data_IF_772087049703
#
_entry.id   IF_772087049703
#
_cell.length_a   1.000
_cell.length_b   1.000
_cell.length_c   1.000
_cell.angle_alpha   90.00
_cell.angle_beta   90.00
_cell.angle_gamma   90.00
#
_symmetry.space_group_name_H-M   'P 1'
#
loop_
_entity.id
_entity.type
_entity.pdbx_description
1 polymer ?
#
# COMPACT_ATOMS: atom_id res chain seq x y z
N UNK A 1 7.57 0.33 -12.15
CA UNK A 1 7.80 0.87 -13.43
C UNK A 1 9.72 0.15 -13.41
N UNK A 2 10.41 -0.11 -14.80
CA UNK A 2 11.53 -0.20 -15.14
C UNK A 2 12.37 0.73 -15.50
N UNK A 3 13.66 0.84 -14.60
CA UNK A 3 14.37 1.83 -14.98
C UNK A 3 15.11 2.24 -16.30
N UNK A 4 15.33 1.11 -17.27
CA UNK A 4 15.93 0.95 -18.65
C UNK A 4 14.62 1.04 -19.33
N UNK A 5 12.92 1.22 -19.25
CA UNK A 5 12.09 1.05 -20.01
C UNK A 5 11.45 2.55 -19.67
N UNK A 6 12.61 3.45 -19.11
CA UNK A 6 11.80 4.54 -18.41
C UNK A 6 11.27 5.54 -19.58
N UNK A 7 9.84 6.11 -19.70
CA UNK A 7 9.94 6.51 -21.01
C UNK A 7 10.17 8.08 -20.78
N UNK A 8 10.35 9.19 -22.23
CA UNK A 8 10.54 10.27 -22.40
C UNK A 8 9.21 10.70 -22.01
N UNK A 9 9.80 12.12 -21.03
CA UNK A 9 9.03 13.16 -20.09
C UNK A 9 9.09 14.64 -19.76
N UNK A 10 8.62 15.06 -19.90
CA UNK A 10 8.76 16.60 -19.93
C UNK A 10 8.36 17.56 -18.81
N UNK A 11 7.73 19.03 -18.97
CA UNK A 11 7.70 19.33 -17.66
C UNK A 11 5.91 19.53 -17.62
N UNK A 12 5.07 18.83 -18.77
CA UNK A 12 4.06 18.97 -18.56
C UNK A 12 3.44 17.52 -18.35
N UNK A 13 4.50 16.77 -17.91
CA UNK A 13 4.35 15.20 -17.13
C UNK A 13 4.01 15.04 -15.91
N UNK A 14 3.20 14.26 -14.99
CA UNK A 14 3.20 13.58 -14.13
C UNK A 14 3.60 11.90 -14.21
N UNK A 15 4.97 11.77 -13.12
CA UNK A 15 5.35 10.55 -12.77
C UNK A 15 5.07 9.92 -11.54
N UNK A 16 3.86 9.14 -11.63
CA UNK A 16 3.47 8.08 -11.00
C UNK A 16 4.06 7.22 -10.68
N UNK A 17 4.49 7.04 -9.55
CA UNK A 17 5.46 6.33 -8.77
C UNK A 17 5.01 5.12 -8.14
N UNK A 18 4.99 3.46 -7.89
CA UNK A 18 4.36 2.74 -6.79
C UNK A 18 5.41 2.48 -5.72
N UNK A 19 5.32 2.58 -4.25
CA UNK A 19 5.49 2.45 -3.29
C UNK A 19 4.34 1.27 -2.62
N UNK A 20 5.02 0.06 -2.90
CA UNK A 20 4.09 -1.30 -2.64
C UNK A 20 3.32 -1.68 -3.55
N UNK A 21 3.33 -2.38 -4.40
CA UNK A 21 2.48 -2.53 -5.26
C UNK A 21 1.01 -3.00 -4.78
N UNK A 22 0.24 -3.25 -4.92
CA UNK A 22 -1.23 -4.07 -4.35
C UNK A 22 -1.08 -5.49 -4.87
N UNK A 23 -0.34 -6.01 -5.68
CA UNK A 23 0.00 -7.34 -5.96
C UNK A 23 1.05 -8.30 -5.19
N UNK A 24 2.35 -7.32 -5.39
CA UNK A 24 3.69 -8.21 -4.87
C UNK A 24 4.16 -7.29 -3.48
N UNK A 25 4.06 -6.12 -3.19
CA UNK A 25 4.53 -4.99 -2.23
C UNK A 25 5.96 -4.80 -3.07
N UNK A 26 6.23 -4.77 -4.07
CA UNK A 26 7.04 -4.22 -4.69
C UNK A 26 7.30 -2.70 -4.83
N UNK A 27 8.41 -1.89 -5.05
CA UNK A 27 8.63 -0.55 -5.15
C UNK A 27 9.19 -0.38 -6.14
N UNK A 28 8.68 0.68 -6.79
CA UNK A 28 9.56 1.05 -7.99
C UNK A 28 10.67 1.78 -7.64
N UNK A 29 11.95 2.18 -8.80
CA UNK A 29 13.65 1.95 -8.53
C UNK A 29 13.53 3.79 -8.40
N UNK A 30 13.13 4.52 -7.63
CA UNK A 30 13.00 5.64 -7.32
C UNK A 30 14.48 6.63 -6.85
N UNK A 31 15.12 6.04 -6.21
CA UNK A 31 16.64 6.73 -6.52
C UNK A 31 16.95 6.87 -7.60
N UNK A 32 16.37 6.29 -9.06
CA UNK A 32 16.80 6.43 -10.43
C UNK A 32 15.80 7.19 -10.73
N UNK A 33 14.52 7.08 -10.66
CA UNK A 33 13.89 7.35 -11.46
C UNK A 33 13.09 8.95 -11.06
N UNK A 34 13.13 9.48 -10.04
CA UNK A 34 12.56 10.88 -9.54
C UNK A 34 13.91 11.46 -10.05
N UNK A 35 15.34 11.49 -10.41
CA UNK A 35 16.12 12.09 -10.53
C UNK A 35 16.45 12.16 -11.77
N UNK A 36 15.76 11.29 -12.95
CA UNK A 36 15.45 11.61 -14.25
C UNK A 36 14.68 11.73 -14.44
N UNK A 37 13.17 12.23 -13.72
CA UNK A 37 11.93 12.57 -14.08
C UNK A 37 12.03 14.51 -13.88
N UNK A 38 12.49 14.85 -12.35
CA UNK A 38 12.85 16.03 -12.33
C UNK A 38 14.28 17.06 -12.96
N UNK A 39 15.13 15.91 -13.29
CA UNK A 39 15.90 16.55 -14.47
C UNK A 39 15.70 17.49 -15.58
N UNK A 40 14.15 16.65 -16.14
CA UNK A 40 13.05 16.75 -17.19
C UNK A 40 12.23 17.87 -17.06
N UNK A 41 11.72 18.83 -15.48
CA UNK A 41 10.60 19.11 -15.24
C UNK A 41 9.34 18.42 -14.91
N UNK A 42 9.24 17.19 -14.96
CA UNK A 42 7.97 16.41 -14.40
C UNK A 42 7.98 16.51 -12.99
N UNK A 43 6.71 16.63 -13.20
CA UNK A 43 6.01 15.94 -11.35
C UNK A 43 6.55 14.78 -10.82
N UNK A 44 6.99 14.12 -10.32
CA UNK A 44 6.92 13.05 -9.47
C UNK A 44 6.00 12.74 -8.56
N UNK A 45 4.94 11.91 -8.32
CA UNK A 45 4.17 11.70 -7.41
C UNK A 45 3.84 10.24 -6.77
N UNK A 46 4.23 9.92 -5.84
CA UNK A 46 4.50 8.41 -5.19
C UNK A 46 3.09 7.96 -4.61
N UNK A 47 2.09 7.40 -5.22
CA UNK A 47 1.46 6.33 -5.27
C UNK A 47 2.24 5.30 -4.26
N UNK A 48 2.34 5.41 -2.45
CA UNK A 48 2.31 4.84 -1.57
C UNK A 48 0.91 4.09 -0.52
N UNK A 49 0.00 4.22 -1.06
CA UNK A 49 -1.16 3.61 -0.33
C UNK A 49 -0.75 2.38 0.58
N UNK A 50 0.08 1.30 0.56
CA UNK A 50 0.37 0.86 1.98
C UNK A 50 2.04 0.88 2.02
N UNK A 51 2.80 1.16 0.72
CA UNK A 51 4.75 0.82 0.72
C UNK A 51 4.69 2.19 1.66
N UNK A 52 4.45 3.25 1.53
CA UNK A 52 5.14 4.45 2.02
C UNK A 52 5.24 4.23 3.59
N UNK A 53 4.37 3.23 4.79
CA UNK A 53 4.76 3.04 5.81
C UNK A 53 5.94 2.17 6.11
N UNK A 54 6.74 1.51 5.01
CA UNK A 54 8.01 1.16 4.92
C UNK A 54 9.19 1.98 5.82
N UNK A 55 8.71 3.27 5.32
CA UNK A 55 10.14 4.15 6.08
C UNK A 55 9.77 4.27 7.74
N UNK A 56 8.82 3.71 8.17
CA UNK A 56 8.47 3.56 9.92
C UNK A 56 9.34 2.31 10.14
N UNK A 57 9.53 1.66 9.37
CA UNK A 57 10.49 0.19 10.08
C UNK A 57 11.59 0.12 9.13
N UNK A 58 12.57 -0.22 10.34
CA UNK A 58 13.98 -0.42 9.97
C UNK A 58 14.63 -1.04 9.07
N UNK A 59 13.88 -2.35 9.30
CA UNK A 59 14.56 -3.57 7.86
C UNK A 59 13.70 -3.09 6.84
N UNK A 60 12.78 -2.60 6.30
CA UNK A 60 11.77 -1.90 5.36
C UNK A 60 12.40 -0.52 4.74
N UNK A 61 12.98 0.20 5.35
CA UNK A 61 13.55 1.45 4.97
C UNK A 61 13.75 1.57 3.33
N UNK A 62 15.00 0.76 3.51
CA UNK A 62 15.77 0.68 2.23
C UNK A 62 15.03 0.78 1.16
N UNK A 63 13.41 -0.12 0.81
CA UNK A 63 12.80 0.03 0.19
C UNK A 63 12.28 1.33 -0.36
N UNK A 64 12.25 2.19 0.20
CA UNK A 64 11.92 3.65 0.08
C UNK A 64 12.89 4.52 -0.41
N UNK A 65 14.16 3.90 -0.33
CA UNK A 65 14.74 4.97 -0.79
C UNK A 65 14.26 5.38 -2.15
N UNK A 66 14.98 6.90 -2.30
CA UNK A 66 14.89 7.99 -3.06
C UNK A 66 13.35 8.51 -3.11
N UNK A 67 12.44 8.07 -2.24
CA UNK A 67 11.04 8.38 -2.40
C UNK A 67 10.82 9.79 -1.87
N UNK A 68 11.69 10.25 -1.02
CA UNK A 68 11.45 11.18 -0.09
C UNK A 68 12.20 12.32 -1.12
N UNK A 69 12.20 12.55 -2.58
CA UNK A 69 13.15 13.02 -3.40
C UNK A 69 11.65 13.74 -4.72
N UNK A 70 10.74 13.11 -4.39
CA UNK A 70 9.56 13.39 -5.38
C UNK A 70 8.68 14.72 -4.54
N UNK A 71 8.01 14.86 -5.38
CA UNK A 71 6.82 16.31 -5.09
C UNK A 71 5.87 16.21 -4.41
N UNK A 72 5.28 15.13 -4.49
CA UNK A 72 4.17 14.44 -3.83
C UNK A 72 3.18 12.98 -3.95
N UNK A 73 3.05 12.89 -2.58
CA UNK A 73 3.06 11.63 -1.80
C UNK A 73 1.06 11.15 -1.42
N UNK A 74 1.00 10.38 -1.89
CA UNK A 74 -0.30 9.47 -0.51
C UNK A 74 -0.37 8.54 -0.19
N UNK A 75 -0.89 8.16 0.63
CA UNK A 75 -1.05 7.23 1.54
C UNK A 75 -2.34 6.92 2.21
N UNK A 76 -2.86 5.49 2.55
CA UNK A 76 -4.00 4.90 2.83
C UNK A 76 -3.78 4.86 4.12
N UNK A 77 -4.52 5.31 5.26
CA UNK A 77 -4.29 5.12 6.86
C UNK A 77 -5.34 4.31 7.13
N UNK A 78 -7.04 4.06 6.24
CA UNK A 78 -7.47 2.75 6.31
C UNK A 78 -7.07 1.50 6.13
N UNK A 79 -5.52 1.50 5.13
CA UNK A 79 -5.34 0.37 4.98
C UNK A 79 -4.40 -0.42 6.33
N UNK A 80 -3.37 0.36 6.13
CA UNK A 80 -2.44 -0.68 7.46
C UNK A 80 -2.47 -0.02 8.42
N UNK A 81 -2.55 1.37 8.64
CA UNK A 81 -3.04 1.84 10.15
C UNK A 81 -3.90 1.31 10.42
N UNK A 82 -5.14 0.82 9.67
CA UNK A 82 -6.42 0.49 10.39
C UNK A 82 -7.23 1.41 11.17
N UNK A 83 -7.04 2.75 10.51
CA UNK A 83 -8.04 3.71 11.02
C UNK A 83 -9.65 3.60 9.90
N UNK A 84 -10.59 3.85 10.82
CA UNK A 84 -11.87 3.90 10.05
C UNK A 84 -12.34 4.43 9.03
N UNK A 85 -12.82 3.56 7.86
CA UNK A 85 -13.07 3.80 6.89
C UNK A 85 -13.75 5.34 6.41
N UNK A 86 -13.38 5.94 5.27
CA UNK A 86 -12.60 6.08 4.44
C UNK A 86 -11.23 7.28 5.02
N UNK A 87 -10.13 7.08 5.30
CA UNK A 87 -9.30 7.64 5.39
C UNK A 87 -7.79 8.23 5.01
N UNK A 88 -7.20 9.09 4.27
CA UNK A 88 -5.99 9.04 3.88
C UNK A 88 -5.24 10.16 3.20
N UNK A 89 -3.77 10.74 3.46
CA UNK A 89 -3.01 11.37 3.57
C UNK A 89 -2.64 11.32 2.32
N UNK A 90 -2.65 12.93 1.92
CA UNK A 90 -1.65 13.46 0.60
C UNK A 90 -0.59 14.54 1.84
N UNK A 91 0.48 14.24 0.97
CA UNK A 91 1.78 15.33 1.39
C UNK A 91 2.37 16.00 0.20
N UNK A 92 2.40 17.17 -0.22
CA UNK A 92 3.23 17.93 -0.94
C UNK A 92 4.38 18.50 -0.92
N UNK A 93 5.10 18.77 -1.19
CA UNK A 93 6.47 19.71 -0.88
C UNK A 93 6.05 20.96 -1.43
N UNK A 94 5.40 21.41 -2.26
CA UNK A 94 5.09 22.91 -2.43
C UNK A 94 3.89 23.09 -2.49
N UNK A 95 3.71 23.65 -1.05
CA UNK A 95 2.10 24.05 -0.19
C UNK A 95 1.82 24.86 -1.09
N UNK A 96 2.35 26.20 -2.45
CA UNK A 96 1.51 27.13 -3.05
C UNK A 96 1.07 26.61 -4.02
N UNK A 97 1.67 25.13 -4.66
CA UNK A 97 1.24 24.79 -5.58
C UNK A 97 -0.01 23.59 -5.10
N UNK A 98 -0.50 22.54 -3.99
CA UNK A 98 -1.24 22.24 -3.49
C UNK A 98 -2.92 23.33 -3.45
N UNK A 99 -2.28 24.43 -2.77
CA UNK A 99 -3.17 25.92 -2.41
C UNK A 99 -4.09 25.90 -3.92
N UNK A 100 -3.08 26.03 -5.03
CA UNK A 100 -3.58 26.45 -6.25
C UNK A 100 -4.53 25.67 -6.94
N UNK A 101 -4.12 24.53 -6.86
CA UNK A 101 -4.58 23.00 -6.79
C UNK A 101 -6.17 22.98 -6.25
N UNK A 102 -6.53 23.37 -5.13
CA UNK A 102 -7.36 22.88 -4.06
C UNK A 102 -8.57 24.16 -3.11
N UNK A 103 -7.68 24.98 -3.33
CA UNK A 103 -8.45 26.43 -3.22
C UNK A 103 -9.82 26.76 -3.71
N UNK A 104 -10.97 27.27 -3.38
CA UNK A 104 -12.01 27.24 -3.52
C UNK A 104 -12.06 28.99 -3.11
N UNK A 105 -12.47 29.33 -3.90
CA UNK A 105 -12.94 31.03 -3.60
C UNK A 105 -14.78 31.09 -4.15
N UNK A 106 -15.24 31.70 -3.09
CA UNK A 106 -16.72 32.32 -3.22
C UNK A 106 -16.68 33.24 -2.33
N UNK A 107 -17.54 34.19 -2.64
CA UNK A 107 -17.87 35.66 -1.94
C UNK A 107 -18.18 35.19 -0.61
N UNK A 108 -19.20 34.32 -0.07
CA UNK A 108 -19.44 33.90 1.24
C UNK A 108 -18.56 33.57 1.98
N UNK A 109 -17.75 33.13 1.66
CA UNK A 109 -16.43 32.58 2.23
C UNK A 109 -15.05 33.85 2.83
N UNK A 110 -14.96 33.66 4.27
CA UNK A 110 -14.07 34.78 4.39
C UNK A 110 -12.54 34.62 3.88
N UNK A 111 -11.97 35.38 3.94
CA UNK A 111 -10.48 35.27 3.45
C UNK A 111 -10.09 35.65 5.10
N UNK A 112 -9.23 34.38 5.59
CA UNK A 112 -8.85 34.49 7.45
C UNK A 112 -7.37 34.52 6.81
N UNK A 113 -6.54 34.72 7.93
CA UNK A 113 -5.43 34.88 8.10
C UNK A 113 -4.89 33.63 8.72
N UNK A 114 -5.66 32.66 9.34
CA UNK A 114 -5.53 30.83 9.76
C UNK A 114 -5.53 30.27 8.67
N UNK A 115 -4.77 29.04 8.62
CA UNK A 115 -4.68 28.04 7.75
C UNK A 115 -5.89 27.25 7.84
N UNK A 116 -6.97 27.18 7.01
CA UNK A 116 -7.93 26.69 6.41
C UNK A 116 -7.69 25.53 5.64
N UNK A 117 -8.74 24.38 6.58
CA UNK A 117 -8.90 23.11 5.50
C UNK A 117 -8.92 23.09 4.33
N UNK A 118 -10.24 23.89 3.97
CA UNK A 118 -10.60 23.94 2.77
C UNK A 118 -9.41 23.93 1.61
N UNK A 119 -8.51 25.31 1.60
CA UNK A 119 -7.42 25.49 0.82
C UNK A 119 -6.59 23.85 0.46
N UNK A 120 -6.73 23.15 1.49
CA UNK A 120 -5.34 21.79 0.87
C UNK A 120 -6.25 20.31 0.49
N UNK A 121 -7.54 20.59 0.94
CA UNK A 121 -8.35 19.09 0.11
C UNK A 121 -9.62 19.97 -0.84
N UNK A 122 -10.14 19.14 -1.97
CA UNK A 122 -11.55 19.19 -2.61
C UNK A 122 -12.78 19.30 -1.63
N UNK A 123 -12.71 19.27 -0.76
CA UNK A 123 -14.06 18.78 -0.05
C UNK A 123 -14.23 20.31 1.33
N UNK A 124 -15.64 20.46 1.36
CA UNK A 124 -15.59 22.17 2.18
C UNK A 124 -16.04 20.91 3.32
N UNK A 125 -16.95 21.06 3.72
CA UNK A 125 -18.31 20.24 4.66
C UNK A 125 -17.56 18.57 4.61
N UNK A 126 -16.97 18.21 5.75
CA UNK A 126 -16.10 16.67 5.53
C UNK A 126 -16.35 16.08 7.49
N UNK A 127 -16.50 15.05 7.22
CA UNK A 127 -15.76 14.03 8.34
C UNK A 127 -14.33 14.23 8.91
N UNK A 128 -13.73 14.83 10.34
CA UNK A 128 -12.69 14.99 11.20
C UNK A 128 -11.91 13.65 10.90
N UNK A 129 -11.61 12.86 9.72
CA UNK A 129 -10.69 11.91 9.48
C UNK A 129 -9.36 12.49 10.14
N UNK A 130 -8.79 13.39 10.36
CA UNK A 130 -7.71 13.76 11.23
C UNK A 130 -7.63 13.07 12.46
N UNK A 131 -8.36 12.84 13.00
CA UNK A 131 -8.77 12.19 14.52
C UNK A 131 -8.27 11.04 14.92
N UNK A 132 -8.97 9.85 14.00
CA UNK A 132 -8.74 8.79 14.10
C UNK A 132 -7.16 8.54 13.62
N UNK A 133 -6.83 9.50 12.86
CA UNK A 133 -5.27 9.22 12.29
C UNK A 133 -4.49 9.51 13.45
N UNK A 134 -4.58 10.95 13.96
CA UNK A 134 -3.84 11.24 15.27
C UNK A 134 -3.89 10.17 16.16
N UNK A 135 -5.01 9.75 16.87
CA UNK A 135 -5.50 9.01 18.08
C UNK A 135 -3.95 7.62 17.59
N UNK A 136 -4.93 6.75 16.42
CA UNK A 136 -3.86 6.05 15.55
C UNK A 136 -1.97 6.15 16.15
N UNK A 137 -1.89 7.26 15.56
CA UNK A 137 -0.53 7.57 15.54
C UNK A 137 0.17 7.43 17.22
N UNK A 138 -0.82 8.36 17.88
CA UNK A 138 -0.42 8.21 19.03
C UNK A 138 -0.35 7.26 20.39
N UNK A 139 -1.63 6.40 20.13
CA UNK A 139 -1.51 4.74 20.62
C UNK A 139 -0.25 4.09 20.09
N UNK A 140 0.35 3.91 18.64
CA UNK A 140 1.18 3.19 18.79
C UNK A 140 2.54 3.81 18.83
N UNK A 141 2.56 5.03 18.51
CA UNK A 141 4.30 5.82 18.52
C UNK A 141 4.54 5.29 17.87
N UNK A 142 6.08 5.74 17.52
CA UNK A 142 7.01 5.34 16.32
C UNK A 142 7.40 4.04 16.55
N UNK A 143 7.92 3.00 17.67
CA UNK A 143 8.11 1.79 18.01
C UNK A 143 6.89 0.83 17.80
N UNK A 144 5.59 1.13 18.04
CA UNK A 144 4.61 0.19 17.99
C UNK A 144 4.09 0.32 16.79
N UNK A 145 4.08 1.55 15.64
CA UNK A 145 4.22 1.58 14.30
C UNK A 145 4.87 0.59 13.61
N UNK A 146 6.32 0.95 13.64
CA UNK A 146 7.63 0.25 13.18
C UNK A 146 7.05 -1.31 13.20
N UNK A 147 7.06 -1.90 14.51
CA UNK A 147 6.43 -3.50 15.05
C UNK A 147 4.92 -3.57 13.94
N UNK A 148 4.15 -3.04 14.00
CA UNK A 148 2.94 -3.28 13.19
C UNK A 148 3.43 -3.56 11.96
N UNK A 149 4.32 -2.56 11.11
CA UNK A 149 4.93 -3.10 9.72
C UNK A 149 5.82 -4.13 9.59
N UNK A 150 6.62 -4.16 10.50
CA UNK A 150 7.59 -5.57 10.71
C UNK A 150 6.92 -6.94 10.65
N UNK A 151 6.07 -6.91 11.78
CA UNK A 151 5.10 -7.81 11.98
C UNK A 151 3.97 -8.65 10.99
N UNK A 152 3.39 -7.81 10.29
CA UNK A 152 2.73 -7.87 9.38
C UNK A 152 3.52 -8.28 8.11
N UNK A 153 4.98 -7.99 7.77
CA UNK A 153 5.78 -8.69 7.08
C UNK A 153 6.28 -10.30 7.24
N UNK A 154 6.44 -10.31 8.52
CA UNK A 154 6.48 -11.26 8.75
C UNK A 154 5.95 -12.34 8.82
N UNK A 155 4.55 -12.18 9.33
CA UNK A 155 3.45 -12.94 8.86
C UNK A 155 3.07 -13.09 7.69
N UNK A 156 3.63 -12.47 6.62
CA UNK A 156 3.42 -12.73 5.02
C UNK A 156 4.44 -13.75 4.54
N UNK A 157 5.49 -13.07 4.91
CA UNK A 157 6.44 -14.20 4.82
C UNK A 157 6.51 -16.08 5.49
N UNK A 158 5.52 -16.31 6.23
CA UNK A 158 4.96 -17.45 6.69
C UNK A 158 3.97 -17.86 6.05
N UNK A 159 3.07 -17.14 5.38
CA UNK A 159 2.07 -17.67 4.83
C UNK A 159 2.70 -17.89 3.03
N UNK A 160 3.68 -17.25 2.66
CA UNK A 160 5.13 -17.76 1.67
C UNK A 160 5.67 -18.71 1.71
N UNK A 161 6.45 -19.01 2.91
CA UNK A 161 7.22 -20.03 3.09
C UNK A 161 6.33 -21.64 3.31
N UNK A 162 5.46 -21.75 3.87
CA UNK A 162 4.38 -22.58 4.42
C UNK A 162 3.44 -23.14 3.28
N UNK A 163 3.16 -22.06 2.30
CA UNK A 163 2.15 -22.51 0.86
C UNK A 163 3.53 -23.23 -0.08
N UNK A 164 4.82 -22.44 -0.09
CA UNK A 164 5.83 -23.04 -0.96
C UNK A 164 6.26 -24.36 -0.08
N UNK A 165 6.29 -24.61 0.89
CA UNK A 165 6.51 -26.04 1.67
C UNK A 165 5.80 -27.02 0.98
N UNK A 166 4.31 -26.43 1.38
CA UNK A 166 3.45 -27.34 0.47
C UNK A 166 3.22 -28.02 -1.05
N UNK A 167 4.61 -26.93 -1.63
CA UNK A 167 4.82 -27.41 -3.41
C UNK A 167 3.90 -26.41 -4.25
N UNK A 168 3.26 -25.46 -3.82
CA UNK A 168 2.97 -24.27 -4.18
C UNK A 168 3.63 -23.09 -5.02
N UNK A 169 3.31 -22.49 -5.75
CA UNK A 169 4.32 -21.36 -6.94
C UNK A 169 3.76 -20.11 -6.05
N UNK A 170 4.67 -19.96 -5.15
CA UNK A 170 4.73 -18.43 -4.54
C UNK A 170 5.35 -17.62 -6.29
N UNK A 171 4.67 -16.43 -6.65
CA UNK A 171 5.00 -16.15 -7.95
C UNK A 171 5.47 -14.44 -7.86
N UNK A 172 5.71 -13.84 -6.55
CA UNK A 172 6.52 -12.46 -5.86
C UNK A 172 7.68 -12.95 -5.13
N UNK A 173 8.71 -12.15 -5.07
CA UNK A 173 9.18 -11.51 -4.12
C UNK A 173 8.69 -10.75 -3.03
N UNK A 174 8.65 -11.68 -1.69
CA UNK A 174 8.12 -11.35 -0.57
C UNK A 174 8.53 -10.41 0.19
N UNK A 175 8.65 -8.89 -0.47
CA UNK A 175 9.45 -7.88 0.09
C UNK A 175 8.40 -6.89 1.15
N UNK A 176 7.52 -7.14 1.34
CA UNK A 176 6.63 -6.28 1.82
C UNK A 176 5.60 -7.21 2.92
N UNK A 177 4.20 -6.93 2.96
CA UNK A 177 2.88 -7.89 3.41
C UNK A 177 2.18 -8.61 2.39
N UNK A 178 2.51 -8.35 1.08
CA UNK A 178 1.78 -9.08 0.20
C UNK A 178 2.22 -10.13 -0.15
N UNK A 179 1.25 -11.64 -0.76
CA UNK A 179 1.97 -12.42 -1.32
C UNK A 179 0.76 -13.22 -2.25
N UNK A 180 1.62 -13.53 -3.58
CA UNK A 180 0.68 -14.07 -4.52
C UNK A 180 1.52 -15.65 -4.44
N UNK A 181 -0.11 -16.46 -4.82
CA UNK A 181 0.19 -17.85 -5.03
C UNK A 181 -0.82 -18.68 -6.16
N UNK A 182 -0.55 -19.62 -7.15
CA UNK A 182 -1.08 -19.80 -8.09
C UNK A 182 -1.28 -21.72 -7.40
N UNK A 183 -2.26 -21.97 -7.38
CA UNK A 183 -2.28 -23.68 -7.35
C UNK A 183 -2.82 -24.04 -8.35
N UNK A 184 -1.87 -24.02 -9.25
CA UNK A 184 -1.86 -25.00 -10.72
C UNK A 184 -2.45 -24.12 -11.84
N UNK A 185 -3.50 -24.33 -12.23
CA UNK A 185 -4.57 -23.83 -13.21
C UNK A 185 -5.29 -22.93 -12.89
N UNK A 186 -6.20 -21.47 -13.54
CA UNK A 186 -6.89 -20.86 -13.19
C UNK A 186 -8.00 -21.22 -12.51
N UNK A 187 -8.55 -22.25 -13.16
CA UNK A 187 -10.20 -22.93 -12.56
C UNK A 187 -10.05 -23.61 -11.30
N UNK A 188 -8.93 -24.34 -11.32
CA UNK A 188 -8.02 -24.90 -9.68
C UNK A 188 -8.06 -23.72 -8.91
N UNK A 189 -7.25 -22.53 -9.01
CA UNK A 189 -6.60 -21.35 -8.65
C UNK A 189 -8.18 -20.54 -7.50
N UNK A 190 -9.35 -20.74 -8.96
CA UNK A 190 -10.52 -19.69 -8.33
C UNK A 190 -11.67 -20.90 -7.39
N UNK A 191 -11.37 -22.29 -7.63
CA UNK A 191 -12.17 -22.77 -6.55
C UNK A 191 -11.47 -23.04 -5.02
N UNK A 192 -9.44 -23.40 -5.00
CA UNK A 192 -9.45 -23.10 -3.77
C UNK A 192 -10.08 -21.45 -3.22
N UNK A 193 -9.88 -20.18 -3.77
CA UNK A 193 -10.38 -19.16 -3.66
C UNK A 193 -11.49 -19.49 -2.92
N UNK A 194 -12.23 -19.49 -3.91
CA UNK A 194 -13.91 -19.70 -3.25
C UNK A 194 -14.20 -20.78 -2.26
N UNK A 195 -13.48 -22.14 -1.79
CA UNK A 195 -13.24 -22.69 -0.48
C UNK A 195 -12.87 -21.97 0.27
N UNK A 196 -11.99 -20.82 0.29
CA UNK A 196 -11.31 -20.39 1.71
C UNK A 196 -12.79 -19.37 2.13
N UNK A 197 -12.87 -18.71 1.19
CA UNK A 197 -14.09 -17.61 1.71
C UNK A 197 -14.93 -18.35 2.01
N UNK A 198 -15.61 -19.79 1.07
CA UNK A 198 -16.39 -20.16 2.28
C UNK A 198 -16.65 -20.62 3.53
N UNK A 199 -14.97 -20.81 4.11
CA UNK A 199 -14.70 -21.91 4.71
C UNK A 199 -15.27 -20.73 5.48
N UNK A 200 -14.51 -19.27 6.11
CA UNK A 200 -14.51 -18.09 6.66
C UNK A 200 -13.73 -17.89 7.57
N UNK A 201 -12.41 -18.85 7.95
CA UNK A 201 -11.90 -18.69 9.05
C UNK A 201 -10.85 -17.42 8.37
N UNK A 202 -10.51 -17.13 7.19
CA UNK A 202 -9.78 -16.19 6.59
C UNK A 202 -10.14 -15.83 6.06
N UNK A 203 -10.05 -14.49 4.64
CA UNK A 203 -10.32 -13.85 3.40
C UNK A 203 -8.68 -13.63 2.92
N UNK A 204 -8.86 -13.98 1.25
CA UNK A 204 -7.92 -14.09 0.56
C UNK A 204 -8.37 -13.75 -0.89
N UNK A 205 -8.18 -12.46 -1.68
CA UNK A 205 -8.92 -12.21 -3.14
C UNK A 205 -8.13 -12.85 -4.24
N UNK A 206 -8.48 -13.03 -5.40
CA UNK A 206 -8.18 -13.60 -6.73
C UNK A 206 -7.65 -12.30 -7.31
N UNK A 207 -6.29 -12.14 -8.35
CA UNK A 207 -5.72 -11.72 -8.86
C UNK A 207 -5.30 -12.16 -10.32
N UNK A 208 -4.89 -11.24 -11.34
CA UNK A 208 -4.50 -12.05 -12.61
C UNK A 208 -2.96 -11.02 -12.71
N UNK A 209 -1.69 -11.64 -12.26
CA UNK A 209 -0.72 -11.34 -12.55
C UNK A 209 0.64 -12.39 -13.53
N UNK A 210 1.20 -11.21 -14.47
CA UNK A 210 1.32 -11.83 -15.55
C UNK A 210 0.85 -12.61 -16.70
N UNK A 211 -0.46 -12.77 -16.68
CA UNK A 211 -1.43 -14.07 -17.31
C UNK A 211 -1.65 -14.96 -16.46
N UNK A 212 -1.53 -15.01 -15.42
CA UNK A 212 -1.90 -16.12 -14.08
C UNK A 212 -2.68 -15.48 -13.59
N UNK A 213 -3.79 -16.43 -13.41
CA UNK A 213 -4.54 -16.23 -12.22
C UNK A 213 -4.01 -16.84 -10.64
N UNK A 214 -4.24 -16.39 -9.87
CA UNK A 214 -3.46 -16.60 -8.53
C UNK A 214 -4.08 -15.85 -7.61
N UNK A 215 -4.33 -16.88 -6.17
CA UNK A 215 -4.42 -16.11 -4.76
C UNK A 215 -3.69 -14.87 -4.03
N UNK A 216 -4.41 -14.17 -3.81
CA UNK A 216 -3.58 -12.69 -3.39
C UNK A 216 -4.01 -12.62 -1.59
N UNK A 217 -2.82 -12.17 -0.80
CA UNK A 217 -2.85 -12.24 0.77
C UNK A 217 -1.92 -11.48 0.72
N UNK A 218 -3.16 -9.95 1.38
CA UNK A 218 -2.62 -8.98 2.18
C UNK A 218 -2.54 -8.87 3.81
N UNK A 219 -1.38 -8.93 4.45
CA UNK A 219 -1.55 -9.19 6.21
C UNK A 219 -1.26 -7.90 6.96
N UNK A 220 -2.33 -7.09 6.59
CA UNK A 220 -2.22 -5.68 7.28
C UNK A 220 -3.13 -5.01 8.86
N UNK A 221 -3.79 -5.99 9.43
CA UNK A 221 -4.62 -6.10 10.49
C UNK A 221 -3.22 -6.29 11.40
N UNK A 222 -3.72 -5.28 12.70
CA UNK A 222 -3.36 -4.93 13.44
C UNK A 222 -3.28 -6.33 14.55
N UNK A 223 -4.71 -6.63 14.31
CA UNK A 223 -5.13 -7.72 15.32
C UNK A 223 -4.58 -9.09 15.05
N UNK A 224 -4.13 -9.27 13.43
CA UNK A 224 -3.20 -10.50 13.20
C UNK A 224 -2.04 -11.07 13.89
N UNK A 225 -2.71 -12.42 14.33
CA UNK A 225 -1.39 -12.80 15.27
C UNK A 225 -0.60 -14.44 14.76
N UNK A 226 0.19 -14.67 15.01
CA UNK A 226 0.53 -15.74 14.99
C UNK A 226 -0.27 -16.88 14.53
N UNK A 227 -0.88 -17.38 15.52
CA UNK A 227 -1.92 -18.23 15.35
C UNK A 227 -3.01 -18.04 14.48
N UNK A 228 -3.38 -17.05 14.39
CA UNK A 228 -4.30 -16.37 12.89
C UNK A 228 -3.52 -17.24 11.56
N UNK A 229 -2.20 -16.75 11.36
CA UNK A 229 -1.45 -16.92 10.59
C UNK A 229 -1.28 -18.82 9.99
N UNK A 230 -1.13 -19.97 11.19
CA UNK A 230 -0.87 -21.43 11.40
C UNK A 230 -2.74 -21.69 11.26
N UNK A 231 -3.83 -21.04 11.63
CA UNK A 231 -5.11 -21.52 11.49
C UNK A 231 -5.42 -21.11 10.18
N UNK A 232 -5.27 -19.91 9.47
CA UNK A 232 -5.42 -19.59 7.95
C UNK A 232 -4.64 -20.26 7.12
N UNK A 233 -3.61 -20.74 7.12
CA UNK A 233 -2.56 -22.12 6.63
C UNK A 233 -2.97 -22.80 6.43
N UNK A 234 -3.58 -23.26 7.50
CA UNK A 234 -4.14 -25.28 7.97
C UNK A 234 -5.62 -25.25 6.91
N UNK A 235 -6.62 -23.83 7.04
CA UNK A 235 -7.29 -23.84 6.10
C UNK A 235 -6.99 -23.93 4.62
N UNK A 236 -5.86 -23.29 4.17
CA UNK A 236 -5.54 -22.64 2.86
C UNK A 236 -5.08 -23.94 2.57
N UNK A 237 -4.63 -24.84 3.21
CA UNK A 237 -4.06 -26.43 2.57
C UNK A 237 -4.86 -27.24 2.53
N UNK A 238 -6.00 -27.45 3.11
CA UNK A 238 -7.21 -27.92 3.47
C UNK A 238 -7.84 -27.61 1.75
N UNK A 239 -8.51 -26.73 2.16
CA UNK A 239 -9.02 -26.36 0.52
C UNK A 239 -8.43 -26.77 -1.29
N UNK A 240 -7.11 -26.39 -1.02
CA UNK A 240 -5.99 -26.82 -1.63
C UNK A 240 -6.24 -28.62 -2.15
N UNK A 241 -6.47 -29.30 -1.01
CA UNK A 241 -6.53 -30.45 -1.32
C UNK A 241 -7.86 -30.79 -1.78
N UNK A 242 -8.79 -30.21 -1.54
CA UNK A 242 -10.49 -30.75 -1.91
C UNK A 242 -10.46 -29.83 -3.09
N UNK A 243 -9.50 -29.37 -4.01
CA UNK A 243 -10.10 -28.53 -4.67
C UNK A 243 -9.37 -29.04 -6.44
#
# INVERSE_FOLDING_TARGET
>A
MRADAFPAVGPRTIVCLQAGNVNTGSFDPAEVLVPRARARGAWVHVDGAFGLWARAAPRRVALARGLEDADSWATDLHKWLNVPYDSGVALVRDEGALRAAMSMSAAYLPEGLLRDPAEYTPELSRRARGVEAWAALRALGRSGLAELVERNCREARRFADGLAAAGHRVLNDVVLNQVIVSFGDADRTRRVIAAIQRDGTCWCGGTTWHGHVAMRISVSSWATTDADVERSLAVMLRAVREA
#
